data_IF_210107309377
#
_entry.id   IF_210107309377
#
_cell.length_a   1.000
_cell.length_b   1.000
_cell.length_c   1.000
_cell.angle_alpha   90.00
_cell.angle_beta   90.00
_cell.angle_gamma   90.00
#
_symmetry.space_group_name_H-M   'P 1'
#
loop_
_entity.id
_entity.type
_entity.pdbx_description
1 polymer ?
#
# COMPACT_ATOMS: atom_id res chain seq x y z
N UNK A 1 43.41 10.38 -1.68
CA UNK A 1 42.22 9.44 -1.29
C UNK A 1 41.03 9.52 -2.12
N UNK A 2 40.77 8.73 -3.60
CA UNK A 2 39.65 8.80 -3.73
C UNK A 2 38.66 7.83 -3.55
N UNK A 3 36.99 8.91 -3.50
CA UNK A 3 36.05 7.89 -2.99
C UNK A 3 35.99 7.07 -4.28
N UNK A 4 35.78 5.42 -4.00
CA UNK A 4 35.32 4.89 -4.76
C UNK A 4 33.46 4.43 -4.66
N UNK A 5 33.10 5.49 -5.21
CA UNK A 5 32.00 4.75 -4.78
C UNK A 5 31.33 4.60 -6.36
N UNK A 6 31.52 2.89 -6.39
CA UNK A 6 31.49 2.29 -7.42
C UNK A 6 29.40 2.38 -7.10
N UNK A 7 28.46 2.55 -8.16
CA UNK A 7 26.95 2.48 -8.17
C UNK A 7 27.02 1.23 -8.88
N UNK A 8 27.19 0.25 -8.21
CA UNK A 8 26.72 -1.01 -9.08
C UNK A 8 25.23 -1.02 -9.13
N UNK A 9 25.04 -1.42 -10.59
CA UNK A 9 23.89 -1.53 -11.01
C UNK A 9 22.49 -1.09 -11.25
N UNK A 10 23.05 -0.10 -12.06
CA UNK A 10 21.24 0.26 -12.78
C UNK A 10 21.02 -0.72 -13.97
N UNK A 11 20.43 -2.24 -13.16
CA UNK A 11 19.79 -3.36 -14.55
C UNK A 11 18.58 -2.55 -15.14
N UNK A 12 18.93 -1.53 -16.17
CA UNK A 12 17.71 -1.46 -17.21
C UNK A 12 17.58 -2.52 -17.95
N UNK A 13 17.50 -3.73 -17.61
CA UNK A 13 16.96 -5.09 -18.61
C UNK A 13 15.53 -5.44 -18.28
N UNK A 14 14.71 -3.73 -18.45
CA UNK A 14 13.29 -4.09 -18.22
C UNK A 14 12.68 -4.65 -17.44
N UNK A 15 13.14 -5.28 -16.97
CA UNK A 15 12.15 -6.54 -15.98
C UNK A 15 12.96 -6.26 -14.54
N UNK A 16 12.32 -4.73 -13.90
CA UNK A 16 12.55 -4.75 -12.63
C UNK A 16 11.61 -5.92 -11.57
N UNK A 17 12.52 -6.20 -10.90
CA UNK A 17 11.92 -7.51 -10.25
C UNK A 17 10.75 -7.02 -9.45
N UNK A 18 9.45 -7.61 -8.96
CA UNK A 18 8.33 -6.90 -8.88
C UNK A 18 8.98 -6.94 -7.20
N UNK A 19 9.01 -5.96 -6.30
CA UNK A 19 9.26 -5.68 -5.41
C UNK A 19 8.50 -5.90 -4.13
N UNK A 20 8.69 -7.02 -3.61
CA UNK A 20 7.14 -7.24 -2.30
C UNK A 20 7.50 -6.05 -1.48
N UNK A 21 5.92 -5.60 -1.09
CA UNK A 21 6.08 -5.03 -0.16
C UNK A 21 6.74 -5.08 1.07
N UNK A 22 7.41 -4.10 2.23
CA UNK A 22 8.00 -4.21 3.20
C UNK A 22 6.87 -4.68 4.21
N UNK A 23 7.03 -5.71 5.26
CA UNK A 23 6.59 -5.77 6.46
C UNK A 23 5.75 -5.09 7.24
N UNK A 24 6.16 -4.06 7.59
CA UNK A 24 5.97 -2.84 8.17
C UNK A 24 4.87 -1.99 6.74
N UNK A 25 4.25 -2.06 6.28
CA UNK A 25 3.07 -1.46 4.93
C UNK A 25 2.43 -2.36 4.94
N UNK A 26 2.37 -4.26 5.30
CA UNK A 26 1.62 -5.00 5.27
C UNK A 26 0.64 -5.05 6.75
N UNK A 27 1.86 -4.79 7.44
CA UNK A 27 1.05 -4.59 9.34
C UNK A 27 -0.02 -3.19 8.99
N UNK A 28 0.47 -2.16 8.24
CA UNK A 28 -0.22 -1.29 8.41
C UNK A 28 -1.79 -1.30 7.66
N UNK A 29 -1.75 -2.29 6.44
CA UNK A 29 -2.64 -2.88 5.82
C UNK A 29 -3.73 -3.55 6.43
N UNK A 30 -3.22 -4.12 7.42
CA UNK A 30 -3.93 -5.35 8.32
C UNK A 30 -4.73 -4.59 9.39
N UNK A 31 -3.42 -3.12 9.83
CA UNK A 31 -4.73 -2.42 10.63
C UNK A 31 -5.60 -1.81 10.45
N UNK A 32 -5.61 -0.96 8.87
CA UNK A 32 -6.34 -0.21 8.29
C UNK A 32 -7.58 -0.98 7.86
N UNK A 33 -7.28 -2.09 7.62
CA UNK A 33 -8.80 -3.21 7.17
C UNK A 33 -9.59 -3.65 8.85
N UNK A 34 -8.94 -3.90 9.46
CA UNK A 34 -9.65 -3.61 10.68
C UNK A 34 -10.87 -2.81 10.98
N UNK A 35 -9.55 -1.71 11.20
CA UNK A 35 -10.49 0.06 11.84
C UNK A 35 -11.58 0.20 10.35
N UNK A 36 -11.13 0.17 9.18
CA UNK A 36 -12.38 0.27 8.41
C UNK A 36 -13.87 -0.58 7.83
N UNK A 37 -13.45 -2.03 8.79
CA UNK A 37 -14.36 -2.90 8.22
C UNK A 37 -14.18 -3.45 7.12
N UNK A 38 -13.00 -3.15 6.17
CA UNK A 38 -12.78 -3.86 4.86
C UNK A 38 -12.67 -5.38 5.18
N UNK A 39 -13.16 -6.05 3.89
CA UNK A 39 -13.21 -7.85 3.51
C UNK A 39 -11.54 -7.85 3.16
N UNK A 40 -10.64 -8.75 3.60
CA UNK A 40 -9.48 -8.87 3.40
C UNK A 40 -9.56 -9.42 2.10
N UNK A 41 -10.64 -10.25 1.87
CA UNK A 41 -10.41 -11.30 0.59
C UNK A 41 -10.37 -9.66 -1.03
N UNK A 42 -11.40 -8.71 -0.42
CA UNK A 42 -11.56 -8.14 -1.64
C UNK A 42 -9.98 -7.18 -2.15
N UNK A 43 -8.89 -7.42 -1.15
CA UNK A 43 -7.87 -6.82 -1.29
C UNK A 43 -7.20 -7.76 -1.89
N UNK A 44 -6.73 -9.04 -1.26
CA UNK A 44 -6.21 -9.63 -2.15
C UNK A 44 -6.63 -10.25 -3.73
N UNK A 45 -8.11 -10.27 -3.64
CA UNK A 45 -8.38 -10.13 -4.96
C UNK A 45 -8.15 -8.77 -5.72
N UNK A 46 -7.60 -7.77 -5.20
CA UNK A 46 -7.83 -6.41 -6.14
C UNK A 46 -5.73 -6.11 -6.57
N UNK A 47 -5.17 -7.28 -5.46
CA UNK A 47 -3.71 -7.08 -5.90
C UNK A 47 -3.37 -8.52 -6.36
N UNK A 48 -4.64 -9.68 -6.90
CA UNK A 48 -4.76 -10.77 -7.48
C UNK A 48 -3.31 -11.51 -6.52
N UNK A 49 -3.29 -11.46 -5.89
CA UNK A 49 -2.44 -12.41 -4.57
C UNK A 49 -3.35 -13.38 -4.00
N UNK A 50 -2.41 -14.37 -3.18
CA UNK A 50 -3.24 -15.61 -2.25
C UNK A 50 -3.28 -14.50 -0.25
N UNK A 51 -2.31 -13.96 -0.65
CA UNK A 51 -1.81 -13.59 0.78
C UNK A 51 -1.13 -12.50 0.86
N UNK A 52 -1.25 -10.83 1.87
CA UNK A 52 -1.06 -10.27 2.12
C UNK A 52 0.12 -9.90 2.13
N UNK A 53 0.90 -10.75 2.06
CA UNK A 53 2.33 -10.79 2.20
C UNK A 53 3.20 -10.94 0.68
N UNK A 54 2.52 -11.20 0.11
CA UNK A 54 2.89 -11.34 -1.64
C UNK A 54 2.44 -9.93 -2.38
N UNK A 55 1.83 -9.35 -1.77
CA UNK A 55 1.07 -8.15 -2.47
C UNK A 55 2.46 -6.82 -2.89
N UNK A 56 2.63 -6.58 -3.99
CA UNK A 56 4.08 -6.02 -4.06
C UNK A 56 3.86 -4.21 -4.00
N UNK A 57 5.03 -3.74 -3.36
CA UNK A 57 5.06 -2.67 -3.03
C UNK A 57 3.99 -1.50 -3.52
N UNK A 58 4.32 -1.01 -4.97
CA UNK A 58 3.25 -0.27 -5.59
C UNK A 58 1.76 -0.84 -5.09
N UNK A 59 1.16 -2.31 -5.35
CA UNK A 59 -0.10 -2.41 -4.51
C UNK A 59 -0.69 -1.98 -3.70
N UNK A 60 0.53 -2.45 -2.49
CA UNK A 60 0.35 -1.90 -1.15
C UNK A 60 0.17 -0.12 -0.36
N UNK A 61 1.07 0.54 -1.27
CA UNK A 61 0.93 1.88 -1.59
C UNK A 61 -0.42 2.07 -1.73
N UNK A 62 -0.93 1.67 -2.99
CA UNK A 62 -2.16 2.18 -3.60
C UNK A 62 -3.34 1.92 -2.82
N UNK A 63 -3.46 0.33 -1.81
CA UNK A 63 -3.99 -0.12 -0.91
C UNK A 63 -3.89 0.40 0.29
N UNK A 64 -2.92 1.15 0.72
CA UNK A 64 -2.92 2.39 2.15
C UNK A 64 -3.55 3.53 1.75
N UNK A 65 -3.18 3.87 0.60
CA UNK A 65 -4.03 5.19 0.21
C UNK A 65 -5.66 5.05 0.05
N UNK A 66 -6.17 3.92 -0.19
CA UNK A 66 -7.73 3.89 -0.47
C UNK A 66 -8.03 3.71 1.06
N UNK A 67 -7.20 2.65 2.14
CA UNK A 67 -7.67 2.57 3.22
C UNK A 67 -7.69 3.75 4.20
N UNK A 68 -6.84 4.51 4.05
CA UNK A 68 -6.36 5.57 5.04
C UNK A 68 -7.97 6.88 4.18
N UNK A 69 -7.83 6.43 3.33
CA UNK A 69 -9.25 7.65 2.38
C UNK A 69 -10.50 7.62 3.06
N UNK A 70 -10.75 5.63 2.99
CA UNK A 70 -11.53 5.26 3.88
C UNK A 70 -11.75 5.57 5.10
N UNK A 71 -11.01 5.37 6.13
CA UNK A 71 -10.77 6.00 7.53
C UNK A 71 -11.43 7.16 7.59
N UNK A 72 -10.80 8.05 6.74
CA UNK A 72 -10.99 9.87 7.02
C UNK A 72 -12.24 10.06 7.23
N UNK A 73 -12.65 8.88 5.18
CA UNK A 73 -14.44 9.64 5.22
C UNK A 73 -14.93 9.19 6.49
N UNK A 74 -15.18 7.90 7.01
CA UNK A 74 -15.10 7.05 8.10
C UNK A 74 -15.37 7.77 9.71
N UNK A 75 -14.11 8.58 9.93
CA UNK A 75 -14.35 9.62 11.09
C UNK A 75 -14.23 10.72 11.03
N UNK A 76 -14.55 11.50 9.32
CA UNK A 76 -15.04 12.72 8.99
C UNK A 76 -16.44 12.64 9.82
N UNK A 77 -16.71 13.43 10.65
CA UNK A 77 -17.99 13.94 11.24
C UNK A 77 -19.04 14.40 9.52
N UNK A 78 -20.37 14.06 9.61
CA UNK A 78 -20.98 14.71 8.55
C UNK A 78 -20.78 16.25 8.50
N UNK A 79 -19.67 16.90 8.09
CA UNK A 79 -19.44 18.05 7.72
C UNK A 79 -19.54 18.48 6.21
N UNK A 80 -20.39 18.24 5.76
CA UNK A 80 -20.89 18.37 4.43
C UNK A 80 -22.42 17.93 4.84
N UNK A 81 -23.41 18.70 5.69
CA UNK A 81 -24.99 19.55 5.41
C UNK A 81 -24.61 20.45 6.20
N UNK A 82 -24.19 21.17 5.87
CA UNK A 82 -24.61 22.85 5.33
C UNK A 82 -24.31 24.24 4.92
N UNK A 83 -24.93 24.21 4.09
CA UNK A 83 -24.88 25.40 3.10
C UNK A 83 -26.16 25.59 2.03
N UNK A 84 -27.41 25.91 2.85
CA UNK A 84 -28.24 26.94 2.47
C UNK A 84 -29.04 26.51 0.57
#
# INVERSE_FOLDING_TARGET
MLLNVVSEDDDTDGNTPIKKAFPQKINEIRRLIVQTKTEEEKILSYANVEKLDDISDQRAQTILHLLKDKQNKQMAPTQQQTAV
#
